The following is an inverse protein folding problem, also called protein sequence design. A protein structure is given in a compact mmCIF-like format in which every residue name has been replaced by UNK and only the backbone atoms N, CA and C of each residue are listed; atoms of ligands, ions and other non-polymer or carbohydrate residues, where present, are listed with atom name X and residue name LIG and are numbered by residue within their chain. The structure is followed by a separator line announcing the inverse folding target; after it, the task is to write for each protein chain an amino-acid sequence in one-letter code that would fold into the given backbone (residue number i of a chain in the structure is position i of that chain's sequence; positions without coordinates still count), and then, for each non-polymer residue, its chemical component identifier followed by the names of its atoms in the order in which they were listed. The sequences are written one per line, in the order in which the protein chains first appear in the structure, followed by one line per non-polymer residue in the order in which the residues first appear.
data_IF_605325600627
#
_entry.id   IF_605325600627
#
_cell.length_a   1.000
_cell.length_b   1.000
_cell.length_c   1.000
_cell.angle_alpha   90.00
_cell.angle_beta   90.00
_cell.angle_gamma   90.00
#
_symmetry.space_group_name_H-M   'P 1'
#
loop_
_entity.id
_entity.type
_entity.pdbx_description
1 polymer ?
#
# COMPACT_ATOMS: atom_id res chain seq x y z
N UNK A 1 71.16 -46.50 112.36
CA UNK A 1 70.87 -45.09 112.40
C UNK A 1 70.60 -44.53 110.94
N UNK A 2 70.37 -44.32 110.55
CA UNK A 2 68.59 -44.28 110.34
C UNK A 2 68.08 -44.65 109.04
N UNK A 3 67.23 -45.40 108.26
CA UNK A 3 65.58 -44.80 108.64
C UNK A 3 65.56 -43.54 107.76
N UNK A 4 64.64 -43.18 106.88
CA UNK A 4 63.11 -43.57 106.59
C UNK A 4 62.94 -43.54 104.93
N UNK A 5 61.93 -44.83 104.33
CA UNK A 5 60.99 -44.52 103.64
C UNK A 5 61.01 -43.82 102.54
N UNK A 6 60.02 -43.45 101.51
CA UNK A 6 59.25 -44.63 101.18
C UNK A 6 58.60 -44.24 99.46
N UNK A 7 57.64 -44.95 98.57
CA UNK A 7 56.36 -45.47 98.30
C UNK A 7 56.67 -46.60 97.27
N UNK A 8 55.21 -46.21 96.38
CA UNK A 8 55.34 -46.58 95.39
C UNK A 8 54.57 -46.17 93.78
N UNK A 9 54.49 -46.92 93.12
CA UNK A 9 54.11 -46.49 91.29
C UNK A 9 54.34 -47.06 90.13
N UNK A 10 53.89 -48.30 90.48
CA UNK A 10 52.54 -48.55 89.12
C UNK A 10 52.52 -47.82 87.74
N UNK A 11 52.40 -48.63 86.93
CA UNK A 11 52.17 -48.07 85.02
C UNK A 11 51.03 -48.26 84.55
N UNK A 12 50.67 -47.21 83.73
CA UNK A 12 49.50 -47.58 82.82
C UNK A 12 50.02 -47.22 81.44
N UNK A 13 49.26 -48.29 81.06
CA UNK A 13 49.47 -49.21 79.42
C UNK A 13 48.65 -47.51 78.36
N UNK A 14 49.00 -46.50 78.09
CA UNK A 14 47.64 -45.48 77.27
C UNK A 14 47.95 -45.92 75.86
N UNK A 15 46.96 -46.63 75.62
CA UNK A 15 46.45 -46.61 73.89
C UNK A 15 46.08 -45.63 73.43
N UNK A 16 46.75 -45.43 72.17
CA UNK A 16 47.03 -44.57 71.35
C UNK A 16 46.11 -44.85 70.17
N UNK A 17 45.50 -43.62 70.05
CA UNK A 17 44.51 -43.60 68.82
C UNK A 17 45.40 -43.05 67.61
N UNK A 18 44.89 -44.06 66.47
CA UNK A 18 45.36 -43.81 64.95
C UNK A 18 45.29 -42.51 64.43
N UNK A 19 46.40 -41.35 64.69
CA UNK A 19 46.31 -40.40 63.83
C UNK A 19 46.26 -40.61 62.28
N UNK A 20 45.78 -40.56 61.09
CA UNK A 20 45.75 -40.73 60.05
C UNK A 20 46.82 -39.74 59.01
N UNK A 21 47.94 -40.41 58.83
CA UNK A 21 49.02 -39.77 58.58
C UNK A 21 49.10 -39.56 56.39
N UNK A 22 48.43 -38.90 56.28
CA UNK A 22 48.26 -38.57 54.87
C UNK A 22 49.37 -38.05 54.26
N UNK A 23 49.99 -39.24 53.83
CA UNK A 23 51.26 -38.93 52.84
C UNK A 23 51.37 -37.84 51.81
N UNK A 24 53.03 -36.76 52.08
CA UNK A 24 52.89 -35.89 51.44
C UNK A 24 52.35 -36.07 49.74
N UNK A 25 52.55 -36.71 48.93
CA UNK A 25 52.41 -37.66 47.64
C UNK A 25 50.72 -36.96 47.63
N UNK A 26 49.93 -37.45 48.42
CA UNK A 26 48.78 -37.35 48.84
C UNK A 26 48.32 -36.05 48.80
N UNK A 27 48.56 -35.24 49.52
CA UNK A 27 48.60 -33.86 49.49
C UNK A 27 48.93 -33.00 48.27
N UNK A 28 50.14 -33.65 47.50
CA UNK A 28 50.44 -32.62 46.42
C UNK A 28 49.59 -33.13 45.50
N UNK A 29 48.51 -34.41 45.42
CA UNK A 29 47.77 -34.98 44.09
C UNK A 29 46.94 -34.32 44.18
N UNK A 30 46.19 -33.96 45.74
CA UNK A 30 44.69 -33.46 45.67
C UNK A 30 45.13 -31.78 45.64
N UNK A 31 46.00 -31.20 45.64
CA UNK A 31 46.26 -29.66 45.23
C UNK A 31 46.16 -29.66 44.04
N UNK A 32 46.86 -29.99 43.19
CA UNK A 32 47.36 -30.68 41.73
C UNK A 32 45.66 -30.78 40.86
N UNK A 33 45.16 -31.79 41.75
CA UNK A 33 43.82 -31.89 41.21
C UNK A 33 42.82 -30.82 41.26
N UNK A 34 42.40 -30.51 42.57
CA UNK A 34 42.19 -29.48 42.62
C UNK A 34 42.09 -27.94 42.05
N UNK A 35 44.13 -27.41 40.98
CA UNK A 35 43.91 -27.01 40.64
C UNK A 35 43.48 -26.81 39.02
N UNK A 36 43.64 -27.69 38.64
CA UNK A 36 43.25 -28.22 37.09
C UNK A 36 41.67 -28.15 37.24
N UNK A 37 41.37 -28.91 38.20
CA UNK A 37 39.33 -28.67 38.33
C UNK A 37 39.17 -27.41 38.38
N UNK A 38 39.06 -26.39 38.81
CA UNK A 38 39.46 -24.34 38.77
C UNK A 38 39.58 -24.20 37.51
N UNK A 39 40.70 -24.53 37.08
CA UNK A 39 40.89 -23.76 35.56
C UNK A 39 39.97 -24.62 34.82
N UNK A 40 39.66 -26.01 34.63
CA UNK A 40 38.58 -26.23 33.80
C UNK A 40 37.93 -25.28 34.19
N UNK A 41 36.49 -25.65 35.43
CA UNK A 41 35.55 -24.97 35.52
C UNK A 41 35.87 -23.49 35.16
N UNK A 42 36.57 -22.60 35.32
CA UNK A 42 36.88 -21.56 34.96
C UNK A 42 36.79 -20.95 33.32
N UNK A 43 37.69 -21.96 33.02
CA UNK A 43 37.74 -21.99 30.75
C UNK A 43 35.65 -22.34 30.62
N UNK A 44 35.31 -23.70 31.55
CA UNK A 44 34.37 -23.40 30.38
C UNK A 44 32.94 -22.22 31.13
N UNK A 45 33.05 -21.71 32.15
CA UNK A 45 32.43 -20.85 32.86
C UNK A 45 32.54 -19.52 32.08
N UNK A 46 33.68 -18.94 31.13
CA UNK A 46 33.71 -18.19 30.28
C UNK A 46 33.81 -18.50 29.22
N UNK A 47 33.92 -19.47 28.65
CA UNK A 47 33.41 -19.86 27.12
C UNK A 47 31.72 -19.88 27.05
N UNK A 48 30.87 -20.92 27.92
CA UNK A 48 29.72 -20.51 28.02
C UNK A 48 29.02 -19.54 28.24
N UNK A 49 29.58 -18.23 28.79
CA UNK A 49 29.17 -17.12 29.08
C UNK A 49 29.49 -16.06 27.87
N UNK A 50 31.18 -16.71 27.57
CA UNK A 50 31.23 -15.51 26.03
C UNK A 50 30.20 -16.20 24.80
N UNK A 51 29.72 -17.22 24.64
CA UNK A 51 29.06 -18.00 23.55
C UNK A 51 27.37 -17.39 23.80
N UNK A 52 27.10 -17.18 25.16
CA UNK A 52 25.94 -16.50 25.05
C UNK A 52 25.67 -14.53 24.85
N UNK A 53 26.64 -14.18 25.47
CA UNK A 53 26.89 -12.89 25.24
C UNK A 53 27.34 -12.32 23.45
N UNK A 54 27.99 -13.36 22.87
CA UNK A 54 27.81 -13.19 20.90
C UNK A 54 26.83 -13.23 20.85
N UNK A 55 25.71 -14.87 20.99
CA UNK A 55 24.04 -14.91 20.28
C UNK A 55 23.27 -13.69 20.85
N UNK A 56 23.46 -13.20 21.86
CA UNK A 56 22.32 -12.00 22.38
C UNK A 56 22.65 -11.23 21.57
N UNK A 57 24.02 -11.06 21.45
CA UNK A 57 24.23 -9.38 20.37
C UNK A 57 23.89 -9.64 19.09
N UNK A 58 24.20 -11.23 18.55
CA UNK A 58 24.06 -11.56 17.00
C UNK A 58 22.74 -11.60 16.82
N UNK A 59 21.71 -11.86 17.89
CA UNK A 59 20.12 -11.76 17.70
C UNK A 59 19.64 -10.04 17.78
N UNK A 60 20.40 -9.55 18.77
CA UNK A 60 20.23 -8.54 18.54
C UNK A 60 20.49 -7.40 17.24
N UNK A 61 21.42 -7.64 16.82
CA UNK A 61 22.38 -6.86 15.63
C UNK A 61 21.50 -7.76 14.15
N UNK A 62 21.17 -8.93 14.01
CA UNK A 62 20.28 -9.62 13.35
C UNK A 62 19.22 -8.63 13.19
N UNK A 63 18.06 -8.78 14.82
CA UNK A 63 16.71 -8.31 14.76
C UNK A 63 16.45 -6.77 14.02
N UNK A 64 17.72 -5.71 14.07
CA UNK A 64 17.78 -4.55 13.86
C UNK A 64 17.76 -4.38 13.21
N UNK A 65 18.82 -5.09 12.11
CA UNK A 65 19.39 -5.07 10.57
C UNK A 65 18.06 -5.73 9.77
N UNK A 66 17.42 -6.30 9.81
CA UNK A 66 15.87 -6.79 9.55
C UNK A 66 15.10 -5.78 9.88
N UNK A 67 15.03 -5.10 10.27
CA UNK A 67 14.12 -3.61 11.12
C UNK A 67 14.23 -2.86 9.99
N UNK A 68 16.01 -2.41 10.08
CA UNK A 68 16.46 -1.65 9.25
C UNK A 68 15.79 -1.85 7.11
N UNK A 69 15.95 -3.17 7.44
CA UNK A 69 15.69 -3.51 6.00
C UNK A 69 13.94 -3.44 5.64
N UNK A 70 13.25 -3.86 6.59
CA UNK A 70 12.13 -3.91 5.99
C UNK A 70 11.28 -2.68 6.28
N UNK A 71 12.06 -1.64 6.77
CA UNK A 71 11.54 0.10 7.05
C UNK A 71 12.11 0.60 5.83
N UNK A 72 13.32 0.22 5.24
CA UNK A 72 13.81 0.92 4.10
C UNK A 72 12.80 0.15 3.01
N UNK A 73 12.55 -0.92 2.55
CA UNK A 73 11.99 -1.51 1.99
C UNK A 73 10.51 -1.18 1.58
N UNK A 74 9.66 -0.58 2.73
CA UNK A 74 8.20 -0.27 3.02
C UNK A 74 8.77 1.24 2.07
N UNK A 75 9.28 1.70 2.59
CA UNK A 75 9.66 3.26 2.17
C UNK A 75 9.89 3.43 0.83
N UNK A 76 10.82 2.28 0.10
CA UNK A 76 11.33 2.33 -0.83
C UNK A 76 9.86 1.73 -2.12
N UNK A 77 9.66 0.99 -1.46
CA UNK A 77 7.58 0.68 -2.22
C UNK A 77 7.12 1.51 -2.01
N UNK A 78 6.74 2.26 -0.68
CA UNK A 78 5.59 3.51 -0.55
C UNK A 78 5.83 4.73 -2.18
N UNK A 79 7.47 5.05 -1.97
CA UNK A 79 7.57 6.21 -2.70
C UNK A 79 7.81 5.68 -4.13
N UNK A 80 8.07 4.42 -4.75
CA UNK A 80 7.36 3.39 -6.11
C UNK A 80 6.15 3.88 -6.35
N UNK A 81 5.36 3.45 -5.85
CA UNK A 81 3.85 3.08 -5.58
C UNK A 81 3.29 4.63 -5.67
N UNK A 82 3.62 5.97 -5.15
CA UNK A 82 2.97 7.19 -5.41
C UNK A 82 4.21 7.51 -6.32
N UNK A 83 5.26 7.02 -7.29
CA UNK A 83 5.41 7.56 -8.41
C UNK A 83 4.91 6.96 -9.19
N UNK A 84 4.36 5.83 -9.64
CA UNK A 84 3.43 5.39 -10.20
C UNK A 84 1.85 6.10 -10.07
N UNK A 85 1.74 5.72 -9.54
CA UNK A 85 0.02 7.06 -9.40
C UNK A 85 0.39 7.86 -10.05
N UNK A 86 0.95 8.97 -9.76
CA UNK A 86 1.42 10.52 -10.01
C UNK A 86 1.70 10.24 -11.83
N UNK A 87 2.36 9.36 -12.17
CA UNK A 87 1.87 9.10 -13.45
C UNK A 87 1.12 8.56 -14.37
N UNK A 88 0.11 7.99 -13.83
CA UNK A 88 -1.39 7.80 -14.12
C UNK A 88 -2.01 8.90 -14.11
N UNK A 89 -1.65 9.67 -12.57
CA UNK A 89 -2.49 11.03 -12.74
C UNK A 89 -2.57 11.77 -13.72
N UNK A 90 -0.81 12.27 -13.70
CA UNK A 90 -0.57 12.87 -14.96
C UNK A 90 -0.91 12.64 -16.14
N UNK A 91 -1.28 11.41 -16.41
CA UNK A 91 -1.76 11.19 -17.68
C UNK A 91 -3.42 11.35 -18.30
N UNK A 92 -3.87 10.61 -17.22
CA UNK A 92 -5.50 11.10 -16.81
C UNK A 92 -5.54 12.58 -16.96
N UNK A 93 -4.83 13.63 -16.42
CA UNK A 93 -4.97 15.13 -16.38
C UNK A 93 -4.65 15.57 -17.46
N UNK A 94 -3.63 14.98 -18.28
CA UNK A 94 -3.35 15.49 -19.81
C UNK A 94 -4.02 14.85 -20.83
N UNK A 95 -4.95 14.06 -20.47
CA UNK A 95 -5.64 13.29 -21.66
C UNK A 95 -7.03 14.17 -21.61
N UNK A 96 -7.46 14.14 -20.20
CA UNK A 96 -8.70 15.08 -19.82
C UNK A 96 -8.31 16.64 -20.65
N UNK A 97 -7.12 16.98 -20.40
CA UNK A 97 -7.02 18.57 -20.97
C UNK A 97 -6.86 18.77 -22.41
N UNK A 98 -6.64 16.92 -23.20
CA UNK A 98 -6.53 17.36 -24.47
C UNK A 98 -8.08 17.75 -25.11
N UNK A 99 -9.23 16.35 -24.84
CA UNK A 99 -10.31 16.39 -24.62
C UNK A 99 -10.67 17.52 -24.55
N UNK A 100 -10.60 18.56 -23.40
CA UNK A 100 -11.56 19.60 -23.10
C UNK A 100 -10.68 20.76 -23.76
N UNK A 101 -9.76 20.73 -24.87
CA UNK A 101 -9.33 21.84 -25.69
C UNK A 101 -10.09 21.31 -26.73
N UNK A 102 -10.33 20.16 -27.21
CA UNK A 102 -10.84 19.90 -28.42
C UNK A 102 -12.65 20.28 -28.50
N UNK A 103 -13.24 20.09 -27.09
CA UNK A 103 -14.05 20.76 -27.03
C UNK A 103 -14.63 22.02 -27.11
N UNK A 104 -13.41 22.64 -26.44
CA UNK A 104 -13.48 24.34 -26.45
C UNK A 104 -13.44 24.81 -27.43
N UNK A 105 -12.70 23.82 -28.64
CA UNK A 105 -12.66 24.10 -30.18
C UNK A 105 -13.89 23.89 -31.37
N UNK A 106 -14.60 23.22 -30.50
CA UNK A 106 -15.81 22.99 -31.07
C UNK A 106 -17.18 23.78 -31.16
N UNK A 107 -17.13 24.21 -29.52
CA UNK A 107 -18.37 24.72 -28.98
C UNK A 107 -17.93 26.50 -29.29
N UNK A 108 -16.72 26.81 -29.37
CA UNK A 108 -16.14 28.65 -29.76
C UNK A 108 -16.38 28.51 -31.26
N UNK A 109 -15.87 27.56 -32.16
CA UNK A 109 -16.39 27.87 -33.24
C UNK A 109 -17.46 26.82 -34.15
N UNK A 110 -18.87 26.96 -33.97
CA UNK A 110 -19.55 25.91 -34.33
C UNK A 110 -20.16 26.18 -35.94
N UNK A 111 -19.38 27.09 -36.44
CA UNK A 111 -19.37 27.25 -38.19
C UNK A 111 -18.33 26.42 -38.49
N UNK A 112 -17.49 25.96 -38.01
CA UNK A 112 -16.75 24.91 -38.75
C UNK A 112 -17.02 23.48 -38.55
N UNK A 113 -17.85 23.22 -37.57
CA UNK A 113 -18.85 22.23 -37.50
C UNK A 113 -20.09 22.10 -37.61
N UNK A 114 -20.79 22.79 -37.08
CA UNK A 114 -22.39 23.02 -38.10
C UNK A 114 -23.12 22.99 -39.46
N UNK A 115 -22.31 22.43 -40.35
CA UNK A 115 -22.59 22.18 -41.27
C UNK A 115 -23.62 20.88 -41.20
N UNK A 116 -24.13 20.21 -40.73
CA UNK A 116 -25.14 19.49 -40.61
C UNK A 116 -24.76 17.50 -41.07
N UNK A 117 -23.60 17.74 -41.52
CA UNK A 117 -23.11 16.51 -42.19
C UNK A 117 -22.59 15.26 -41.23
N UNK A 118 -22.14 15.54 -39.91
CA UNK A 118 -21.80 14.51 -38.87
C UNK A 118 -23.18 12.92 -38.04
N UNK A 119 -23.85 14.00 -37.58
CA UNK A 119 -24.63 13.50 -36.69
C UNK A 119 -25.21 14.55 -35.87
N UNK A 120 -26.77 14.46 -36.53
CA UNK A 120 -27.84 15.26 -36.37
C UNK A 120 -28.82 14.56 -35.02
N UNK A 121 -28.98 15.64 -34.10
CA UNK A 121 -30.17 14.88 -33.26
C UNK A 121 -31.59 14.89 -33.72
N UNK A 122 -32.38 15.38 -35.34
CA UNK A 122 -33.23 14.47 -35.28
C UNK A 122 -33.11 12.89 -36.13
N UNK A 123 -31.92 12.46 -35.94
CA UNK A 123 -31.96 11.11 -37.05
C UNK A 123 -31.95 9.96 -35.54
N UNK A 124 -30.96 10.14 -34.91
CA UNK A 124 -30.25 9.69 -33.82
C UNK A 124 -30.82 9.58 -32.51
N UNK A 125 -31.16 10.57 -32.04
CA UNK A 125 -32.11 11.02 -30.82
C UNK A 125 -33.50 10.62 -31.10
N UNK A 126 -34.31 10.09 -29.35
CA UNK A 126 -35.74 9.14 -29.26
C UNK A 126 -35.78 9.63 -27.92
N UNK A 127 -37.30 9.82 -27.79
CA UNK A 127 -38.05 9.92 -26.27
C UNK A 127 -37.90 8.52 -25.71
N UNK A 128 -36.79 8.19 -24.68
CA UNK A 128 -37.06 6.95 -23.80
C UNK A 128 -38.34 6.75 -22.92
N UNK A 129 -38.40 5.69 -22.74
CA UNK A 129 -39.76 5.12 -21.23
C UNK A 129 -40.16 5.99 -20.27
N UNK A 130 -39.32 6.92 -20.29
CA UNK A 130 -39.19 7.59 -18.68
C UNK A 130 -39.54 9.13 -19.54
N UNK A 131 -39.37 9.53 -20.72
CA UNK A 131 -39.58 10.66 -21.39
C UNK A 131 -37.98 11.56 -21.22
N UNK A 132 -37.17 10.74 -21.11
CA UNK A 132 -35.73 11.46 -21.02
C UNK A 132 -35.58 11.27 -22.91
N UNK A 133 -34.98 12.31 -23.80
CA UNK A 133 -34.36 12.32 -24.84
C UNK A 133 -32.71 11.63 -24.90
N UNK A 134 -32.63 10.69 -25.38
CA UNK A 134 -31.70 9.81 -25.46
C UNK A 134 -31.31 9.39 -27.18
N UNK A 135 -30.21 8.68 -27.32
CA UNK A 135 -29.62 8.07 -28.64
C UNK A 135 -29.84 6.48 -28.13
N UNK A 136 -29.44 5.78 -29.56
CA UNK A 136 -29.29 4.39 -29.66
C UNK A 136 -27.81 4.01 -28.87
N UNK A 137 -27.62 2.31 -29.11
CA UNK A 137 -26.31 1.75 -28.66
C UNK A 137 -25.50 2.11 -29.70
N UNK A 138 -26.19 1.95 -31.14
CA UNK A 138 -25.71 1.98 -32.65
C UNK A 138 -24.47 3.34 -32.41
N UNK A 139 -24.91 4.19 -31.57
CA UNK A 139 -23.72 5.43 -32.08
C UNK A 139 -22.29 4.97 -31.11
N UNK A 140 -21.24 6.17 -31.61
CA UNK A 140 -20.15 6.10 -30.95
C UNK A 140 -19.97 5.35 -29.26
N UNK A 141 -21.16 7.02 -29.03
CA UNK A 141 -20.94 7.30 -27.51
C UNK A 141 -22.52 7.65 -27.17
N UNK A 142 -22.47 7.32 -26.13
CA UNK A 142 -24.39 7.72 -25.26
C UNK A 142 -24.13 9.51 -25.29
N UNK A 143 -25.73 9.92 -25.59
CA UNK A 143 -26.56 11.49 -26.17
C UNK A 143 -27.35 10.68 -24.58
N UNK A 144 -27.63 11.96 -23.96
CA UNK A 144 -28.22 12.04 -22.95
C UNK A 144 -29.12 13.48 -22.86
N UNK A 145 -30.38 13.84 -22.71
CA UNK A 145 -31.44 14.67 -21.49
C UNK A 145 -32.23 14.53 -20.66
N UNK A 146 -32.68 14.77 -19.96
CA UNK A 146 -33.37 14.26 -18.82
C UNK A 146 -34.79 15.19 -18.89
N UNK A 147 -35.94 14.50 -18.67
CA UNK A 147 -36.78 14.62 -18.45
C UNK A 147 -37.74 15.51 -18.54
N UNK A 148 -36.91 16.68 -17.33
CA UNK A 148 -37.71 17.83 -16.86
C UNK A 148 -36.89 18.98 -17.84
N UNK A 149 -36.15 18.71 -19.18
CA UNK A 149 -35.29 19.76 -20.00
C UNK A 149 -36.39 19.59 -21.06
N UNK A 150 -36.90 20.95 -21.29
CA UNK A 150 -37.09 21.37 -22.91
C UNK A 150 -36.47 20.82 -24.01
N UNK A 151 -36.59 20.47 -24.79
CA UNK A 151 -35.51 20.06 -26.20
C UNK A 151 -35.93 21.19 -27.48
N UNK A 152 -35.07 22.21 -27.17
CA UNK A 152 -35.03 23.89 -27.91
C UNK A 152 -33.77 23.54 -28.68
N UNK A 153 -33.95 24.82 -29.36
CA UNK A 153 -32.78 24.50 -30.16
C UNK A 153 -31.22 24.59 -29.61
N UNK A 154 -31.09 25.42 -28.34
CA UNK A 154 -29.76 25.32 -28.21
C UNK A 154 -29.21 23.78 -27.31
N UNK A 155 -30.31 23.06 -26.88
CA UNK A 155 -30.44 22.11 -26.57
C UNK A 155 -29.79 20.61 -27.49
N UNK A 156 -30.30 21.16 -28.86
CA UNK A 156 -30.22 20.49 -30.24
C UNK A 156 -28.87 20.61 -30.29
N UNK A 157 -28.52 21.61 -30.57
CA UNK A 157 -27.43 22.49 -31.25
C UNK A 157 -26.17 22.16 -30.02
N UNK A 158 -26.13 21.55 -28.67
CA UNK A 158 -25.56 21.29 -27.87
C UNK A 158 -25.09 19.78 -28.15
N UNK A 159 -26.32 18.82 -28.18
CA UNK A 159 -26.03 17.03 -28.59
C UNK A 159 -25.32 16.93 -30.00
N UNK A 160 -25.59 18.06 -31.18
CA UNK A 160 -24.91 18.25 -32.47
C UNK A 160 -23.80 18.29 -32.79
N UNK A 161 -23.36 19.50 -31.66
CA UNK A 161 -21.80 20.11 -31.37
C UNK A 161 -21.19 19.03 -30.52
N UNK A 162 -21.75 18.49 -29.57
CA UNK A 162 -20.96 17.20 -29.02
C UNK A 162 -21.11 16.01 -29.05
N UNK A 163 -21.22 15.23 -30.45
CA UNK A 163 -21.20 14.58 -31.12
C UNK A 163 -19.67 14.40 -31.98
N UNK A 164 -18.93 15.76 -32.17
CA UNK A 164 -17.70 16.02 -33.01
C UNK A 164 -17.01 15.57 -31.77
N UNK A 165 -17.15 15.25 -30.32
CA UNK A 165 -16.39 14.58 -29.61
C UNK A 165 -15.45 13.05 -29.92
N UNK A 166 -16.73 12.55 -30.56
CA UNK A 166 -16.66 10.87 -30.93
C UNK A 166 -15.50 10.76 -31.96
N UNK A 167 -14.63 12.07 -32.81
CA UNK A 167 -13.28 11.94 -33.19
C UNK A 167 -12.34 11.71 -32.02
N UNK A 168 -12.61 12.39 -31.17
CA UNK A 168 -11.46 12.10 -30.04
C UNK A 168 -11.59 10.94 -28.89
N UNK A 169 -12.79 10.45 -28.33
CA UNK A 169 -12.78 9.59 -27.23
C UNK A 169 -12.27 8.74 -27.68
N UNK A 170 -12.53 7.80 -28.67
CA UNK A 170 -12.10 6.32 -28.82
C UNK A 170 -10.76 5.91 -28.67
N UNK A 171 -10.34 7.08 -29.87
CA UNK A 171 -8.40 7.16 -29.26
C UNK A 171 -8.26 7.36 -27.89
N UNK A 172 -9.17 8.40 -27.47
CA UNK A 172 -8.46 8.84 -26.04
C UNK A 172 -8.17 7.42 -25.20
N UNK A 173 -9.75 7.19 -24.87
CA UNK A 173 -9.94 5.86 -24.38
C UNK A 173 -9.04 5.06 -24.36
N UNK A 174 -8.79 4.50 -25.57
CA UNK A 174 -8.20 3.03 -26.08
C UNK A 174 -6.29 3.46 -25.84
N UNK A 175 -6.14 4.61 -25.37
CA UNK A 175 -4.22 4.88 -25.23
C UNK A 175 -4.30 5.05 -24.22
N UNK A 176 -5.37 4.96 -22.71
CA UNK A 176 -5.06 4.59 -21.65
C UNK A 176 -6.11 3.55 -20.91
N UNK A 177 -5.58 2.21 -20.59
CA UNK A 177 -6.25 1.40 -19.76
C UNK A 177 -6.54 1.46 -18.78
N UNK A 178 -6.61 3.02 -18.30
CA UNK A 178 -6.92 3.18 -17.25
C UNK A 178 -8.48 4.34 -16.96
N UNK A 179 -8.51 4.52 -18.20
CA UNK A 179 -9.48 5.17 -18.76
C UNK A 179 -10.78 4.17 -18.42
N UNK A 180 -11.67 4.50 -17.18
CA UNK A 180 -13.20 4.01 -17.11
C UNK A 180 -14.47 4.53 -17.89
N UNK A 181 -14.14 6.01 -18.55
CA UNK A 181 -14.95 6.65 -19.65
C UNK A 181 -14.35 7.96 -19.69
N UNK A 182 -14.99 8.78 -20.96
CA UNK A 182 -14.44 10.11 -21.05
C UNK A 182 -16.21 10.84 -21.22
N UNK A 183 -16.22 11.84 -20.59
CA UNK A 183 -18.00 12.43 -20.74
C UNK A 183 -17.67 14.27 -20.74
N UNK A 184 -18.63 14.59 -21.51
CA UNK A 184 -18.55 16.22 -21.50
C UNK A 184 -20.17 15.67 -20.71
N UNK A 185 -20.35 17.40 -20.08
CA UNK A 185 -22.09 17.68 -19.37
C UNK A 185 -21.93 19.24 -19.99
N UNK A 186 -23.11 19.85 -20.35
CA UNK A 186 -23.34 21.25 -20.86
C UNK A 186 -23.96 21.44 -19.69
N UNK A 187 -24.34 23.14 -19.79
CA UNK A 187 -25.11 24.23 -19.14
C UNK A 187 -26.72 23.72 -19.15
N UNK A 188 -26.90 23.27 -20.29
CA UNK A 188 -28.37 22.26 -21.07
C UNK A 188 -28.91 21.23 -20.38
N UNK A 189 -27.84 20.96 -19.15
CA UNK A 189 -27.77 19.50 -18.83
C UNK A 189 -27.57 18.13 -19.60
N UNK A 190 -27.29 18.72 -20.88
CA UNK A 190 -27.00 17.45 -22.06
C UNK A 190 -25.91 16.93 -21.40
N UNK A 191 -25.36 15.44 -21.78
CA UNK A 191 -24.68 14.49 -21.66
C UNK A 191 -24.14 14.21 -22.65
N UNK A 192 -22.98 13.75 -22.99
CA UNK A 192 -22.73 13.18 -24.02
C UNK A 192 -21.27 12.13 -23.08
N UNK A 193 -21.35 10.68 -23.66
CA UNK A 193 -21.14 9.59 -22.72
C UNK A 193 -19.94 8.08 -23.27
N UNK A 194 -18.89 8.27 -23.62
CA UNK A 194 -18.26 7.17 -24.23
C UNK A 194 -17.51 5.94 -23.29
N UNK A 195 -17.57 4.79 -23.50
CA UNK A 195 -18.33 4.43 -24.45
C UNK A 195 -19.07 4.59 -24.39
N UNK A 196 -20.54 4.11 -25.39
CA UNK A 196 -21.49 3.57 -25.26
C UNK A 196 -22.13 2.84 -24.27
N UNK A 197 -22.96 2.96 -23.24
CA UNK A 197 -23.71 2.41 -22.28
C UNK A 197 -24.99 2.39 -22.66
N UNK A 198 -25.87 2.63 -23.26
CA UNK A 198 -26.90 3.27 -23.09
C UNK A 198 -27.07 3.93 -22.37
N UNK A 199 -27.24 5.61 -21.80
CA UNK A 199 -26.92 6.23 -20.30
C UNK A 199 -28.32 6.28 -20.36
N UNK A 200 -29.13 6.54 -21.07
CA UNK A 200 -30.77 7.12 -20.54
C UNK A 200 -31.44 5.90 -20.25
N UNK A 201 -30.70 4.22 -20.48
CA UNK A 201 -31.41 3.27 -19.61
C UNK A 201 -30.81 3.12 -18.25
N UNK A 202 -29.30 3.69 -17.90
CA UNK A 202 -28.84 3.38 -16.80
C UNK A 202 -29.09 4.34 -15.90
N UNK A 203 -28.94 5.69 -16.34
CA UNK A 203 -29.55 6.76 -15.43
C UNK A 203 -31.17 6.81 -15.34
N UNK A 204 -31.46 7.67 -13.87
CA UNK A 204 -32.94 7.67 -14.24
C UNK A 204 -33.16 9.30 -14.64
N UNK A 205 -34.71 9.30 -15.44
CA UNK A 205 -35.00 10.14 -16.31
C UNK A 205 -34.63 11.44 -16.04
N UNK A 206 -34.54 11.89 -14.57
CA UNK A 206 -34.00 12.79 -13.68
C UNK A 206 -32.86 13.65 -13.18
N UNK A 207 -31.88 12.80 -14.32
CA UNK A 207 -30.69 12.91 -13.63
C UNK A 207 -30.14 13.99 -13.91
N UNK A 208 -29.85 15.18 -13.05
CA UNK A 208 -29.41 16.50 -13.21
C UNK A 208 -27.77 15.74 -13.30
N UNK A 209 -27.07 16.38 -14.44
CA UNK A 209 -25.76 16.37 -14.79
C UNK A 209 -25.01 17.44 -14.32
N UNK A 210 -25.54 19.26 -14.42
CA UNK A 210 -24.87 19.84 -13.64
C UNK A 210 -24.98 20.17 -11.93
N UNK A 211 -25.73 19.20 -11.33
CA UNK A 211 -25.59 19.24 -9.96
C UNK A 211 -24.25 17.98 -9.13
N UNK A 212 -24.01 17.38 -10.17
CA UNK A 212 -22.50 16.08 -10.05
C UNK A 212 -21.64 16.84 -9.39
N UNK A 213 -21.10 16.19 -8.18
CA UNK A 213 -19.73 17.34 -7.31
C UNK A 213 -18.78 16.86 -8.67
N UNK A 214 -18.27 16.78 -9.94
CA UNK A 214 -17.45 17.12 -10.41
C UNK A 214 -17.44 17.92 -11.60
N UNK A 215 -18.90 18.37 -11.94
CA UNK A 215 -19.55 19.54 -12.41
C UNK A 215 -19.18 20.75 -11.67
N UNK A 216 -19.75 20.66 -10.66
CA UNK A 216 -19.71 21.76 -9.25
C UNK A 216 -18.64 22.08 -8.53
N UNK A 217 -17.68 21.06 -8.81
CA UNK A 217 -15.93 21.59 -8.47
C UNK A 217 -15.16 21.92 -9.35
N UNK A 218 -15.73 22.31 -10.89
CA UNK A 218 -15.70 23.15 -12.28
C UNK A 218 -15.61 24.41 -12.59
N UNK A 219 -16.93 24.50 -11.81
CA UNK A 219 -17.28 25.54 -12.42
C UNK A 219 -17.33 27.15 -11.35
#
# INVERSE_FOLDING_TARGET
MRREEQLMASGEVRRQQPVIRRSIRTRLLVSLLGLTTVSVLALGYLGVNSVRSVGESAQQVSAEALRTQAEEYLRQITTSDAQRTELVLERVRRDAANVARYAASVFERPHIFAAGAYWQAEDHMFVGSGGQYMNGESDVSSAFVPDFVEVDEGVLRALELSAYLDFVFPSTYESDPNTVAIYLATEWETTRYYPNINLGAVVPPDFHVTQRPWYVSAA
#
